data_IF_152350129359
#
_entry.id   IF_152350129359
#
_cell.length_a   1.000
_cell.length_b   1.000
_cell.length_c   1.000
_cell.angle_alpha   90.00
_cell.angle_beta   90.00
_cell.angle_gamma   90.00
#
_symmetry.space_group_name_H-M   'P 1'
#
loop_
_entity.id
_entity.type
_entity.pdbx_description
1 polymer ?
#
# COMPACT_ATOMS: atom_id res chain seq x y z
N UNK A 1 -35.44 65.14 10.41
CA UNK A 1 -36.12 64.21 11.24
C UNK A 1 -35.56 62.72 10.28
N UNK A 2 -34.99 62.09 11.07
CA UNK A 2 -34.46 60.64 10.64
C UNK A 2 -33.51 59.98 9.63
N UNK A 3 -32.35 60.19 10.32
CA UNK A 3 -30.95 59.46 9.79
C UNK A 3 -31.44 58.25 9.80
N UNK A 4 -30.67 57.65 8.13
CA UNK A 4 -30.95 56.13 8.66
C UNK A 4 -29.02 56.01 8.01
N UNK A 5 -28.95 54.83 9.06
CA UNK A 5 -27.13 54.44 8.88
C UNK A 5 -27.10 53.13 8.06
N UNK A 6 -26.97 53.22 6.73
CA UNK A 6 -26.13 52.17 6.42
C UNK A 6 -25.29 51.58 6.76
N UNK A 7 -25.18 50.61 7.29
CA UNK A 7 -24.36 49.67 7.84
C UNK A 7 -23.49 48.55 6.63
N UNK A 8 -22.50 48.87 6.30
CA UNK A 8 -21.95 48.47 4.96
C UNK A 8 -20.88 47.39 5.77
N UNK A 9 -21.77 46.17 5.33
CA UNK A 9 -21.21 44.71 5.91
C UNK A 9 -20.30 44.27 4.42
N UNK A 10 -18.53 44.56 4.98
CA UNK A 10 -17.98 44.04 3.72
C UNK A 10 -17.87 42.50 4.20
N UNK A 11 -18.09 41.27 3.27
CA UNK A 11 -17.82 40.06 2.58
C UNK A 11 -16.07 40.07 2.26
N UNK A 12 -15.95 39.72 4.04
CA UNK A 12 -14.10 39.15 3.15
C UNK A 12 -14.15 37.98 2.49
N UNK A 13 -14.41 37.81 1.96
CA UNK A 13 -13.83 36.36 0.90
C UNK A 13 -12.33 36.05 1.15
N UNK A 14 -12.32 34.96 1.72
CA UNK A 14 -11.53 33.77 2.18
C UNK A 14 -11.56 33.15 1.11
N UNK A 15 -10.67 33.02 0.20
CA UNK A 15 -10.23 32.76 -1.18
C UNK A 15 -9.22 31.22 0.20
N UNK A 16 -9.74 29.94 -0.22
CA UNK A 16 -8.64 28.94 0.46
C UNK A 16 -8.37 28.63 -0.67
N UNK A 17 -7.51 28.57 -0.83
CA UNK A 17 -6.28 27.97 -1.88
C UNK A 17 -6.19 26.14 -1.55
N UNK A 18 -7.42 25.78 -1.89
CA UNK A 18 -7.09 24.35 -1.78
C UNK A 18 -5.87 23.40 -2.67
N UNK A 19 -5.13 23.01 -1.80
CA UNK A 19 -4.23 22.28 -2.72
C UNK A 19 -4.82 21.09 -2.55
N UNK A 20 -5.40 20.23 -3.84
CA UNK A 20 -6.43 19.25 -4.32
C UNK A 20 -4.94 18.23 -4.17
N UNK A 21 -5.14 17.70 -2.62
CA UNK A 21 -4.38 16.16 -2.56
C UNK A 21 -5.36 15.23 -3.68
N UNK A 22 -5.52 14.81 -4.32
CA UNK A 22 -5.98 13.42 -5.14
C UNK A 22 -5.75 12.68 -4.19
N UNK A 23 -6.82 12.61 -3.58
CA UNK A 23 -7.31 11.33 -2.59
C UNK A 23 -7.64 9.89 -3.85
N UNK A 24 -7.08 9.81 -3.73
CA UNK A 24 -7.26 8.34 -5.12
C UNK A 24 -8.12 7.71 -3.77
N UNK A 25 -9.66 7.16 -4.92
CA UNK A 25 -10.51 6.37 -4.15
C UNK A 25 -10.11 5.34 -3.88
N UNK A 26 -9.45 4.50 -2.28
CA UNK A 26 -9.09 3.26 -2.82
C UNK A 26 -10.42 2.41 -2.41
N UNK A 27 -10.26 1.84 -3.63
CA UNK A 27 -11.55 0.99 -3.49
C UNK A 27 -11.37 -0.67 -2.47
N UNK A 28 -11.90 -0.69 -1.91
CA UNK A 28 -11.94 -2.37 -1.35
C UNK A 28 -11.46 -3.56 -1.97
N UNK A 29 -10.54 -3.82 -1.80
CA UNK A 29 -9.86 -5.25 -2.70
C UNK A 29 -11.20 -6.20 -2.08
N UNK A 30 -11.61 -7.02 -3.06
CA UNK A 30 -12.65 -7.87 -3.06
C UNK A 30 -12.00 -9.54 -2.59
N UNK A 31 -11.98 -9.68 -1.48
CA UNK A 31 -10.57 -10.83 -1.08
C UNK A 31 -11.59 -11.99 -1.38
N UNK A 32 -11.23 -12.80 -2.40
CA UNK A 32 -11.85 -13.97 -2.37
C UNK A 32 -10.52 -15.32 -2.26
N UNK A 33 -10.87 -16.39 -2.54
CA UNK A 33 -10.00 -17.60 -2.39
C UNK A 33 -8.15 -17.13 -2.79
N UNK A 34 -8.36 -16.23 -4.07
CA UNK A 34 -7.26 -16.18 -4.79
C UNK A 34 -7.37 -14.47 -4.96
N UNK A 35 -6.26 -13.61 -4.53
CA UNK A 35 -5.90 -12.56 -4.82
C UNK A 35 -4.86 -11.89 -5.90
N UNK A 36 -5.45 -11.57 -7.09
CA UNK A 36 -4.78 -11.56 -8.33
C UNK A 36 -3.80 -9.94 -8.03
N UNK A 37 -2.58 -10.06 -8.13
CA UNK A 37 -1.48 -8.92 -7.60
C UNK A 37 -1.27 -8.54 -8.99
N UNK A 38 -1.26 -6.55 -9.04
CA UNK A 38 -0.08 -6.08 -10.17
C UNK A 38 0.78 -6.26 -10.23
N UNK A 39 0.77 -6.27 -11.87
CA UNK A 39 2.90 -6.23 -12.17
C UNK A 39 3.15 -4.64 -11.33
N UNK A 40 3.86 -5.10 -10.73
CA UNK A 40 4.82 -4.08 -10.35
C UNK A 40 5.40 -2.87 -11.26
N UNK A 41 5.09 -1.33 -11.14
CA UNK A 41 5.71 -0.59 -12.48
C UNK A 41 7.56 -0.71 -11.64
N UNK A 42 8.65 -0.97 -12.47
CA UNK A 42 9.53 -0.69 -11.74
C UNK A 42 10.17 1.15 -11.63
N UNK A 43 9.34 1.88 -12.22
CA UNK A 43 9.80 2.94 -12.20
C UNK A 43 8.70 4.08 -10.87
N UNK A 44 7.84 3.40 -10.37
CA UNK A 44 7.07 3.41 -9.20
C UNK A 44 7.73 3.77 -7.87
N UNK A 45 7.35 4.95 -7.36
CA UNK A 45 8.23 5.10 -5.90
C UNK A 45 9.16 6.07 -5.72
N UNK A 46 10.43 6.37 -5.21
CA UNK A 46 11.22 7.12 -4.78
C UNK A 46 12.72 6.36 -5.23
N UNK A 47 13.44 7.36 -5.51
CA UNK A 47 14.96 7.18 -5.72
C UNK A 47 15.29 6.26 -4.30
N UNK A 48 16.68 5.00 -4.76
CA UNK A 48 17.20 4.69 -3.62
C UNK A 48 17.32 5.72 -2.18
N UNK A 49 18.08 6.45 -3.04
CA UNK A 49 18.81 7.91 -2.12
C UNK A 49 17.30 8.99 -1.01
N UNK A 50 16.08 8.91 -2.41
CA UNK A 50 15.70 9.38 -1.52
C UNK A 50 14.65 8.80 -0.23
N UNK A 51 14.60 7.75 -0.73
CA UNK A 51 14.31 6.49 0.72
C UNK A 51 15.20 6.49 1.35
N UNK A 52 16.32 6.22 1.35
CA UNK A 52 17.01 5.82 2.88
C UNK A 52 17.09 7.47 3.41
N UNK A 53 16.85 8.56 2.49
CA UNK A 53 17.20 10.24 3.32
C UNK A 53 15.45 9.92 4.39
N UNK A 54 14.80 9.52 2.96
CA UNK A 54 13.33 10.01 4.30
C UNK A 54 12.64 8.86 5.60
N UNK A 55 13.57 7.54 5.17
CA UNK A 55 13.59 6.48 5.71
C UNK A 55 13.37 6.74 7.40
N UNK A 56 12.50 6.41 8.36
CA UNK A 56 12.82 6.84 9.57
C UNK A 56 11.92 5.52 10.25
N UNK A 57 12.39 5.13 11.52
CA UNK A 57 11.46 4.02 12.56
C UNK A 57 10.34 4.55 12.85
N UNK A 58 9.41 4.20 12.32
CA UNK A 58 7.73 4.71 12.70
C UNK A 58 6.91 3.41 13.52
N UNK A 59 6.36 4.07 14.72
CA UNK A 59 5.50 3.32 15.34
C UNK A 59 3.84 3.73 15.04
N UNK A 60 3.83 4.68 14.92
CA UNK A 60 2.26 4.85 14.22
C UNK A 60 1.85 4.92 13.01
N UNK A 61 1.18 4.09 12.67
CA UNK A 61 0.83 3.33 11.35
C UNK A 61 -0.81 4.05 11.14
N UNK A 62 -0.95 4.41 9.89
CA UNK A 62 -2.30 4.89 9.52
C UNK A 62 -3.42 3.78 9.85
N UNK A 63 -4.61 4.08 9.93
CA UNK A 63 -5.98 3.10 10.33
C UNK A 63 -6.49 2.83 8.50
N UNK A 64 -5.38 3.66 7.56
CA UNK A 64 -6.24 3.17 6.53
C UNK A 64 -5.36 2.14 5.46
N UNK A 65 -6.33 1.22 5.10
CA UNK A 65 -5.69 -0.30 4.16
C UNK A 65 -4.61 0.46 3.18
N UNK A 66 -4.03 -0.72 2.92
CA UNK A 66 -2.99 -0.72 1.96
C UNK A 66 -4.26 -0.70 0.62
N UNK A 67 -3.83 -0.20 -0.35
CA UNK A 67 -4.37 -0.22 -2.02
C UNK A 67 -3.37 -1.59 -2.18
N UNK A 68 -4.51 -2.24 -3.57
CA UNK A 68 -3.80 -3.16 -4.26
C UNK A 68 -2.49 -3.40 -4.90
N UNK A 69 -2.32 -2.09 -5.19
CA UNK A 69 -1.24 -1.63 -5.98
C UNK A 69 0.16 -1.54 -5.01
N UNK A 70 -0.14 -0.85 -3.71
CA UNK A 70 0.63 -0.63 -2.81
C UNK A 70 1.11 -2.60 -2.09
N UNK A 71 0.17 -2.90 -2.08
CA UNK A 71 0.02 -4.55 -1.42
C UNK A 71 1.09 -5.23 -2.37
N UNK A 72 1.09 -4.80 -3.67
CA UNK A 72 1.33 -6.01 -4.51
C UNK A 72 3.17 -5.72 -4.69
N UNK A 73 3.05 -3.89 -4.76
CA UNK A 73 4.32 -3.71 -4.75
C UNK A 73 5.23 -4.19 -3.38
N UNK A 74 4.56 -4.17 -2.67
CA UNK A 74 5.37 -4.28 -0.94
C UNK A 74 5.98 -6.16 -1.12
N UNK A 75 5.01 -6.88 -1.61
CA UNK A 75 4.65 -8.34 -1.97
C UNK A 75 5.81 -8.88 -2.88
N UNK A 76 5.72 -7.83 -3.81
CA UNK A 76 6.86 -8.16 -4.93
C UNK A 76 8.45 -7.70 -4.62
N UNK A 77 8.72 -6.38 -3.52
CA UNK A 77 9.52 -6.19 -2.84
C UNK A 77 10.37 -7.14 -2.12
N UNK A 78 9.58 -7.48 -1.46
CA UNK A 78 9.82 -8.88 -0.72
C UNK A 78 10.23 -10.07 -1.11
N UNK A 79 9.62 -10.95 -2.73
CA UNK A 79 9.99 -12.00 -2.67
C UNK A 79 9.18 -11.96 -4.40
N UNK A 80 9.55 -11.00 -4.52
CA UNK A 80 8.96 -10.94 -6.04
C UNK A 80 9.76 -11.70 -7.00
N UNK A 81 9.73 -12.01 -8.60
CA UNK A 81 10.51 -12.64 -9.46
C UNK A 81 10.89 -11.01 -9.85
N UNK A 82 11.94 -10.71 -10.55
CA UNK A 82 12.98 -9.91 -10.64
C UNK A 82 13.50 -9.96 -12.03
N UNK A 83 14.00 -11.49 -12.81
CA UNK A 83 14.82 -12.05 -13.74
C UNK A 83 13.92 -13.02 -14.66
N UNK A 84 14.00 -12.97 -15.81
CA UNK A 84 13.95 -14.13 -17.05
C UNK A 84 14.56 -15.47 -16.39
N UNK A 85 15.23 -15.79 -15.70
CA UNK A 85 15.97 -17.11 -15.18
C UNK A 85 15.27 -17.30 -13.86
N UNK A 86 14.47 -16.60 -13.46
CA UNK A 86 13.28 -16.94 -12.05
C UNK A 86 13.49 -16.88 -10.80
N UNK A 87 14.90 -16.09 -10.57
CA UNK A 87 15.04 -15.52 -9.17
C UNK A 87 14.43 -14.36 -8.85
N UNK A 88 14.29 -14.42 -7.63
CA UNK A 88 13.54 -13.33 -6.50
C UNK A 88 14.72 -12.22 -6.18
N UNK A 89 13.77 -10.77 -5.93
CA UNK A 89 14.00 -9.92 -5.55
C UNK A 89 15.25 -10.18 -4.35
N UNK A 90 14.71 -10.61 -2.86
CA UNK A 90 15.48 -11.26 -2.42
C UNK A 90 16.28 -12.30 -2.66
N UNK A 91 17.58 -12.10 -2.76
CA UNK A 91 18.54 -13.01 -2.76
C UNK A 91 18.97 -14.15 -1.37
N UNK A 92 18.63 -15.45 -2.19
CA UNK A 92 19.03 -16.91 -1.57
C UNK A 92 20.02 -17.52 -1.75
N UNK A 93 21.02 -18.39 -0.97
CA UNK A 93 21.73 -19.30 -0.86
C UNK A 93 21.73 -20.01 -1.93
N UNK A 94 22.30 -20.79 -2.81
CA UNK A 94 21.63 -21.89 -3.93
C UNK A 94 20.96 -21.45 -4.38
N UNK A 95 19.65 -20.61 -4.67
CA UNK A 95 18.68 -19.93 -5.42
C UNK A 95 17.59 -20.87 -4.29
N UNK A 96 17.77 -21.44 -3.14
CA UNK A 96 16.88 -22.69 -2.09
C UNK A 96 15.56 -21.41 -2.22
N UNK A 97 15.53 -20.73 -1.72
CA UNK A 97 14.21 -19.55 -1.32
C UNK A 97 13.39 -20.41 -0.28
N UNK A 98 13.59 -20.75 0.69
CA UNK A 98 13.30 -21.36 1.69
C UNK A 98 12.07 -20.61 2.29
N UNK A 99 12.30 -19.44 2.23
CA UNK A 99 11.13 -18.31 2.96
C UNK A 99 10.11 -18.05 2.26
N UNK A 100 8.73 -18.06 3.01
CA UNK A 100 7.29 -17.80 2.53
C UNK A 100 7.26 -16.50 2.71
N UNK A 101 6.54 -16.03 2.35
CA UNK A 101 5.72 -14.50 2.43
C UNK A 101 4.23 -14.65 2.95
N UNK A 102 4.10 -13.91 3.78
CA UNK A 102 2.96 -14.17 4.21
C UNK A 102 2.07 -12.87 4.29
N UNK A 103 0.87 -12.25 3.68
CA UNK A 103 0.13 -11.15 4.60
C UNK A 103 -1.03 -11.23 4.93
N UNK A 104 -0.97 -10.87 6.35
CA UNK A 104 -1.89 -11.41 7.60
C UNK A 104 -2.81 -9.54 7.16
N UNK A 105 -3.96 -9.65 6.46
CA UNK A 105 -4.96 -8.51 6.36
C UNK A 105 -6.19 -8.61 7.12
N UNK A 106 -7.33 -8.26 7.43
CA UNK A 106 -8.24 -7.77 8.15
C UNK A 106 -9.07 -8.85 7.93
N UNK A 107 -9.31 -9.54 6.50
CA UNK A 107 -10.47 -10.51 5.92
C UNK A 107 -9.21 -12.20 6.14
N UNK A 108 -8.34 -12.09 6.53
CA UNK A 108 -7.36 -13.20 6.60
C UNK A 108 -6.06 -13.14 5.85
N UNK A 109 -5.36 -14.66 5.96
CA UNK A 109 -3.86 -14.89 5.92
C UNK A 109 -3.98 -15.30 4.69
N UNK A 110 -2.85 -14.85 3.55
CA UNK A 110 -3.07 -14.81 2.62
C UNK A 110 -1.27 -15.09 2.11
N UNK A 111 -0.90 -16.41 1.55
CA UNK A 111 0.38 -16.67 1.13
C UNK A 111 0.80 -16.00 -0.26
N UNK A 112 2.08 -15.18 -0.47
CA UNK A 112 2.28 -15.06 -1.71
C UNK A 112 3.00 -15.72 -2.71
N UNK A 113 2.25 -16.08 -3.68
CA UNK A 113 2.87 -17.04 -4.60
C UNK A 113 3.59 -16.30 -6.06
N UNK A 114 4.97 -15.94 -5.79
CA UNK A 114 5.94 -15.06 -6.56
C UNK A 114 5.94 -15.76 -8.14
N UNK A 115 5.84 -16.93 -8.11
CA UNK A 115 5.93 -17.49 -9.80
C UNK A 115 4.39 -16.88 -10.28
N UNK A 116 3.38 -16.63 -10.02
CA UNK A 116 2.23 -16.84 -10.15
C UNK A 116 2.08 -15.19 -10.29
N UNK A 117 2.46 -14.71 -9.43
CA UNK A 117 2.24 -13.45 -8.26
C UNK A 117 0.83 -13.06 -7.71
N UNK A 118 0.30 -14.05 -7.52
CA UNK A 118 -1.05 -13.89 -6.86
C UNK A 118 -0.76 -13.97 -5.52
N UNK A 119 -1.33 -13.66 -4.36
CA UNK A 119 -1.97 -14.09 -2.99
C UNK A 119 -2.84 -15.13 -3.10
N UNK A 120 -3.03 -16.43 -2.16
CA UNK A 120 -3.58 -17.48 -2.28
C UNK A 120 -4.10 -17.16 -0.45
N UNK A 121 -5.52 -17.34 -0.01
CA UNK A 121 -6.11 -17.54 0.78
C UNK A 121 -5.01 -18.73 1.44
N UNK A 122 -5.12 -18.51 2.96
CA UNK A 122 -3.95 -19.33 3.41
C UNK A 122 -5.18 -19.84 4.68
N UNK A 123 -5.69 -21.35 4.51
CA UNK A 123 -6.89 -21.47 6.29
C UNK A 123 -6.45 -22.10 7.01
N UNK A 124 -5.07 -22.63 7.00
CA UNK A 124 -4.23 -23.32 8.11
C UNK A 124 -3.78 -22.99 8.87
N UNK A 125 -4.30 -21.73 9.37
CA UNK A 125 -2.96 -21.04 10.04
C UNK A 125 -4.59 -21.28 11.64
N UNK A 126 -4.74 -22.64 11.98
CA UNK A 126 -5.13 -22.85 13.27
C UNK A 126 -4.25 -22.36 13.99
N UNK A 127 -4.20 -21.46 14.84
CA UNK A 127 -3.33 -21.53 15.97
C UNK A 127 -3.66 -22.97 16.94
N UNK A 128 -2.88 -23.52 17.13
CA UNK A 128 -2.85 -24.68 17.89
C UNK A 128 -3.04 -24.22 19.57
N UNK A 129 -5.36 -24.23 19.66
CA UNK A 129 -5.03 -23.87 21.61
C UNK A 129 -4.59 -25.30 22.13
N UNK A 130 -3.45 -24.25 22.61
CA UNK A 130 -3.39 -25.78 23.76
C UNK A 130 -3.69 -24.99 25.04
#
# INVERSE_FOLDING_TARGET
>A
MKTSSLMMCALVALTACGTGVKQSVRTPVEMGERIELKTPDPKMGLTINEALAARSSSRDFSPEMLSLEELSGVLWAAAGVNREDGHLTAPSAMALYPIRVYAFLPEGVYRYDSKANVSVSYTHLRAHET
#
